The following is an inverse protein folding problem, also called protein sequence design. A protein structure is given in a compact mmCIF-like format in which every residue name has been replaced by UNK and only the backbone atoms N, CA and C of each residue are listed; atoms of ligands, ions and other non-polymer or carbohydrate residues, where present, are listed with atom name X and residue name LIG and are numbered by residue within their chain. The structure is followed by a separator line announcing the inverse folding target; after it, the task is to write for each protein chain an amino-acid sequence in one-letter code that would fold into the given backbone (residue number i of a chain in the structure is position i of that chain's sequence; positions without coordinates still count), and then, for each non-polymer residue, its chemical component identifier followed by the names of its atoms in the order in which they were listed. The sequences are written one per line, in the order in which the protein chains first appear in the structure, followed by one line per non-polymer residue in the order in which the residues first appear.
data_IF_996984705544
#
_entry.id   IF_996984705544
#
_cell.length_a   1.000
_cell.length_b   1.000
_cell.length_c   1.000
_cell.angle_alpha   90.00
_cell.angle_beta   90.00
_cell.angle_gamma   90.00
#
_symmetry.space_group_name_H-M   'P 1'
#
loop_
_entity.id
_entity.type
_entity.pdbx_description
1 polymer ?
#
# COMPACT_ATOMS: atom_id res chain seq x y z
N UNK A 1 12.94 6.56 8.70
CA UNK A 1 12.75 7.63 9.37
C UNK A 1 12.86 7.08 10.74
N UNK A 2 12.12 5.69 11.04
CA UNK A 2 11.95 5.61 12.91
C UNK A 2 12.55 5.77 13.62
N UNK A 3 14.11 5.19 12.88
CA UNK A 3 14.96 4.61 13.44
C UNK A 3 16.37 5.66 13.31
N UNK A 4 15.83 6.88 12.35
CA UNK A 4 16.59 8.00 11.83
C UNK A 4 16.01 8.76 12.81
N UNK A 5 14.81 9.11 13.29
CA UNK A 5 14.23 9.82 14.77
C UNK A 5 14.69 9.38 15.44
N UNK A 6 15.00 8.14 16.10
CA UNK A 6 15.55 7.77 17.36
C UNK A 6 17.08 7.93 17.26
N UNK A 7 17.68 8.03 16.58
CA UNK A 7 18.98 9.05 16.31
C UNK A 7 19.17 10.58 16.27
N UNK A 8 18.48 11.16 15.96
CA UNK A 8 17.91 12.63 15.83
C UNK A 8 17.52 12.97 17.44
N UNK A 9 16.95 12.07 18.10
CA UNK A 9 16.86 11.82 19.46
C UNK A 9 17.58 11.65 20.30
N UNK A 10 18.86 11.66 19.92
CA UNK A 10 20.17 10.88 21.06
C UNK A 10 20.05 9.48 21.05
N UNK A 11 19.23 8.79 20.60
CA UNK A 11 19.72 7.54 20.83
C UNK A 11 19.74 6.35 19.74
N UNK A 12 21.71 6.53 20.32
CA UNK A 12 22.45 5.96 18.84
C UNK A 12 22.86 4.63 19.26
N UNK A 13 21.64 3.76 20.18
CA UNK A 13 21.69 2.38 20.04
C UNK A 13 21.66 1.76 18.84
N UNK A 14 20.22 2.35 17.80
CA UNK A 14 20.01 1.47 16.96
C UNK A 14 20.15 1.98 15.74
N UNK A 15 20.31 1.18 14.42
CA UNK A 15 21.25 0.55 13.22
C UNK A 15 20.30 -0.28 12.45
N UNK A 16 20.26 -0.14 11.30
CA UNK A 16 19.51 -0.47 10.50
C UNK A 16 20.18 -1.71 9.76
N UNK A 17 20.26 -3.14 9.67
CA UNK A 17 20.92 -3.97 8.72
C UNK A 17 20.05 -4.17 7.57
N UNK A 18 19.81 -3.86 6.49
CA UNK A 18 19.04 -3.58 5.21
C UNK A 18 19.41 -5.04 4.43
N UNK A 19 18.44 -5.39 4.29
CA UNK A 19 18.32 -6.54 3.08
C UNK A 19 17.79 -6.64 1.92
N UNK A 20 18.67 -6.87 0.71
CA UNK A 20 18.08 -6.99 -0.23
C UNK A 20 17.38 -8.31 -0.88
N UNK A 21 15.99 -8.47 -1.20
CA UNK A 21 15.55 -9.87 -1.15
C UNK A 21 15.79 -10.35 -3.49
N UNK A 22 15.41 -9.47 -3.73
CA UNK A 22 15.66 -9.60 -5.18
C UNK A 22 16.50 -8.33 -6.17
N UNK A 23 16.97 -7.55 -5.50
CA UNK A 23 17.65 -5.88 -6.44
C UNK A 23 18.92 -5.86 -5.73
N UNK A 24 20.12 -6.91 -6.26
CA UNK A 24 21.16 -6.80 -5.74
C UNK A 24 22.04 -5.57 -5.99
N UNK A 25 21.69 -4.68 -7.16
CA UNK A 25 22.05 -3.20 -7.71
C UNK A 25 22.02 -2.90 -6.59
N UNK A 26 20.69 -1.89 -6.66
CA UNK A 26 20.55 -1.16 -5.51
C UNK A 26 20.97 -1.70 -4.12
N UNK A 27 21.26 -2.57 -3.83
CA UNK A 27 21.89 -2.61 -2.09
C UNK A 27 23.62 -2.70 -2.85
N UNK A 28 24.25 -2.96 -4.01
CA UNK A 28 25.20 -2.95 -4.07
C UNK A 28 25.84 -1.13 -4.28
N UNK A 29 24.73 -0.34 -4.83
CA UNK A 29 25.07 0.96 -5.23
C UNK A 29 24.72 1.62 -3.77
N UNK A 30 24.04 0.85 -2.83
CA UNK A 30 23.77 1.81 -0.99
C UNK A 30 25.68 1.26 -0.31
N UNK A 31 25.60 0.24 -0.72
CA UNK A 31 27.16 -0.02 0.23
C UNK A 31 28.45 1.00 -0.87
N UNK A 32 28.33 1.10 -1.89
CA UNK A 32 29.21 2.47 -2.50
C UNK A 32 28.78 3.38 -2.26
N UNK A 33 28.14 3.92 -1.34
CA UNK A 33 27.37 5.08 -0.64
C UNK A 33 27.81 5.05 1.25
N UNK A 34 28.30 4.19 1.52
CA UNK A 34 28.23 3.69 3.32
C UNK A 34 27.03 3.67 3.66
N UNK A 35 25.71 3.20 3.08
CA UNK A 35 24.33 3.47 3.51
C UNK A 35 23.75 4.31 3.09
N UNK A 36 24.48 5.78 3.11
CA UNK A 36 23.54 6.68 2.72
C UNK A 36 22.88 7.23 1.59
N UNK A 37 21.99 7.79 1.42
CA UNK A 37 20.99 8.38 0.32
C UNK A 37 20.40 9.72 0.91
N UNK A 38 20.23 10.50 -0.31
CA UNK A 38 19.26 11.52 0.00
C UNK A 38 17.86 11.31 -0.13
N UNK A 39 17.18 11.76 0.52
CA UNK A 39 15.80 11.93 0.83
C UNK A 39 14.71 13.20 0.40
N UNK A 40 14.25 13.41 -0.71
CA UNK A 40 14.01 14.57 -0.88
C UNK A 40 12.14 14.75 -0.08
N UNK A 41 11.97 15.43 0.59
CA UNK A 41 10.70 15.46 1.46
C UNK A 41 9.89 16.76 0.80
N UNK A 42 9.04 16.47 -0.01
CA UNK A 42 7.80 17.42 -0.69
C UNK A 42 6.89 17.31 -0.60
N UNK A 43 6.13 18.91 0.38
CA UNK A 43 4.95 19.05 0.94
C UNK A 43 4.34 20.14 0.72
N UNK A 44 3.37 20.80 1.15
CA UNK A 44 2.87 22.27 0.72
C UNK A 44 3.38 23.37 1.10
N UNK A 45 4.82 23.01 1.88
CA UNK A 45 5.35 24.10 2.51
C UNK A 45 6.64 24.24 2.04
N UNK A 46 6.84 23.43 0.83
CA UNK A 46 8.45 23.25 -0.20
C UNK A 46 8.99 22.31 -0.31
N UNK A 47 10.02 21.81 -0.18
CA UNK A 47 11.07 21.20 -0.13
C UNK A 47 12.14 20.90 0.75
N UNK A 48 12.68 19.90 1.31
CA UNK A 48 13.83 19.71 2.32
C UNK A 48 14.16 18.61 1.78
N UNK A 49 15.58 18.34 2.27
CA UNK A 49 16.48 17.42 2.14
C UNK A 49 17.04 16.72 2.91
N UNK A 50 16.83 15.42 3.26
CA UNK A 50 17.90 14.67 4.23
C UNK A 50 17.89 13.41 3.87
N UNK A 51 19.12 13.23 4.84
CA UNK A 51 20.51 12.24 4.59
C UNK A 51 19.79 11.39 5.71
N UNK A 52 19.53 9.80 5.62
CA UNK A 52 18.88 9.11 6.71
C UNK A 52 20.30 8.44 7.43
N UNK A 53 20.74 8.21 8.36
CA UNK A 53 22.07 7.62 8.80
C UNK A 53 22.25 6.41 9.86
N UNK A 54 20.71 6.05 9.98
CA UNK A 54 20.04 4.75 10.74
C UNK A 54 21.37 3.54 9.76
N UNK A 55 20.91 3.29 8.36
CA UNK A 55 21.48 2.67 7.50
C UNK A 55 22.90 2.01 7.58
N UNK A 56 23.15 0.95 8.58
CA UNK A 56 24.61 0.63 9.31
C UNK A 56 25.15 -1.06 7.93
N UNK A 57 24.19 -1.64 8.10
CA UNK A 57 24.94 -2.43 6.58
C UNK A 57 23.86 -3.08 6.31
N UNK A 58 24.21 -3.49 5.25
CA UNK A 58 23.89 -4.02 3.72
C UNK A 58 23.74 -5.53 3.51
N UNK A 59 23.18 -6.42 3.04
CA UNK A 59 23.31 -7.64 2.39
C UNK A 59 22.28 -7.71 1.50
N UNK A 60 22.55 -9.06 0.32
CA UNK A 60 22.00 -9.42 -0.78
C UNK A 60 21.69 -10.95 -0.73
N UNK A 61 19.91 -11.03 -0.50
CA UNK A 61 19.84 -12.44 0.11
C UNK A 61 20.03 -13.35 -0.31
N UNK A 62 20.01 -13.56 -1.92
CA UNK A 62 20.28 -14.14 -3.20
C UNK A 62 22.09 -14.71 -3.23
N UNK A 63 22.40 -14.04 -2.37
CA UNK A 63 24.15 -14.26 -2.66
C UNK A 63 24.75 -14.01 -1.51
N UNK A 64 24.33 -13.67 -0.36
CA UNK A 64 24.93 -13.28 0.91
C UNK A 64 23.68 -13.87 2.31
N UNK A 65 23.25 -14.78 2.22
CA UNK A 65 22.21 -15.88 2.52
C UNK A 65 22.78 -15.90 4.20
N UNK A 66 23.62 -16.73 4.05
CA UNK A 66 24.04 -17.10 5.62
C UNK A 66 24.66 -15.66 6.29
N UNK A 67 24.67 -15.04 5.77
CA UNK A 67 25.18 -13.48 6.79
C UNK A 67 23.61 -12.86 6.88
N UNK A 68 23.01 -12.79 6.25
CA UNK A 68 21.58 -12.27 6.38
C UNK A 68 20.47 -13.62 8.07
N UNK A 69 21.39 -15.19 8.04
CA UNK A 69 20.32 -15.56 9.31
C UNK A 69 21.57 -15.70 10.21
N UNK A 70 22.48 -14.96 9.84
CA UNK A 70 23.37 -14.67 11.30
C UNK A 70 23.24 -13.04 11.71
N UNK A 71 22.62 -12.44 10.86
CA UNK A 71 22.46 -10.91 11.55
C UNK A 71 20.91 -11.43 12.29
N UNK A 72 20.18 -12.00 11.23
CA UNK A 72 18.75 -12.51 12.57
C UNK A 72 19.07 -13.29 13.56
N UNK A 73 20.05 -13.93 14.18
CA UNK A 73 21.12 -15.12 14.94
C UNK A 73 21.62 -13.40 16.00
N UNK A 74 21.64 -12.34 15.61
CA UNK A 74 22.62 -11.76 16.47
C UNK A 74 22.36 -11.49 17.48
N UNK A 75 23.04 -11.38 18.65
CA UNK A 75 22.52 -11.00 20.24
C UNK A 75 21.48 -9.77 19.78
N UNK A 76 22.41 -8.53 19.35
CA UNK A 76 22.10 -7.23 19.43
C UNK A 76 20.59 -7.41 18.03
N UNK A 77 20.28 -7.97 17.59
CA UNK A 77 18.68 -7.89 16.68
C UNK A 77 17.85 -7.91 17.94
N UNK A 78 17.02 -6.92 17.94
CA UNK A 78 15.87 -7.09 18.39
C UNK A 78 14.24 -6.82 17.73
N UNK A 79 14.56 -6.43 16.36
CA UNK A 79 13.50 -6.26 15.70
C UNK A 79 13.99 -6.84 14.15
N UNK A 80 12.99 -7.60 13.23
CA UNK A 80 13.15 -7.95 12.23
C UNK A 80 11.66 -7.02 11.34
N UNK A 81 11.69 -6.28 10.63
CA UNK A 81 10.99 -5.62 9.72
C UNK A 81 10.76 -6.45 8.38
N UNK A 82 9.98 -6.13 7.73
CA UNK A 82 9.44 -6.68 6.35
C UNK A 82 8.85 -5.71 5.37
N UNK A 83 9.61 -5.71 4.39
CA UNK A 83 8.44 -4.60 3.20
C UNK A 83 9.10 -5.65 1.78
N UNK A 84 8.10 -6.71 1.56
CA UNK A 84 8.93 -7.77 0.77
C UNK A 84 7.75 -7.62 -0.41
N UNK A 85 6.64 -6.96 -0.41
CA UNK A 85 4.75 -6.97 -0.76
C UNK A 85 4.46 -8.22 -0.92
N UNK A 86 3.16 -8.58 -1.37
CA UNK A 86 2.76 -9.92 -1.45
C UNK A 86 2.93 -10.65 -1.91
N UNK A 87 3.47 -10.93 -2.87
CA UNK A 87 4.38 -11.65 -3.77
C UNK A 87 5.36 -11.98 -3.43
N UNK A 88 6.23 -11.23 -1.96
CA UNK A 88 7.54 -11.77 -0.99
C UNK A 88 6.96 -12.59 -0.04
N UNK A 89 5.77 -13.39 0.41
CA UNK A 89 5.31 -14.28 0.88
C UNK A 89 5.84 -15.88 0.67
N UNK A 90 6.29 -16.07 0.36
CA UNK A 90 7.22 -17.37 -0.24
C UNK A 90 7.63 -18.46 0.79
N UNK A 91 7.77 -19.81 0.69
CA UNK A 91 8.45 -20.63 1.43
C UNK A 91 9.98 -20.65 1.66
N UNK A 92 10.55 -19.50 0.70
CA UNK A 92 11.91 -18.85 0.90
C UNK A 92 12.01 -17.70 2.00
N UNK A 93 11.55 -17.28 1.88
CA UNK A 93 11.20 -16.07 2.81
C UNK A 93 10.77 -16.59 4.35
N UNK A 94 9.92 -17.68 4.61
CA UNK A 94 9.91 -18.28 5.60
C UNK A 94 10.46 -19.18 6.11
N UNK A 95 11.51 -19.82 5.27
CA UNK A 95 12.29 -20.56 5.76
C UNK A 95 14.14 -19.54 5.82
N UNK A 96 14.12 -18.43 5.03
CA UNK A 96 15.08 -17.66 5.56
C UNK A 96 14.99 -17.38 7.44
N UNK A 97 13.89 -16.67 7.50
CA UNK A 97 13.50 -16.02 9.15
C UNK A 97 13.29 -17.23 9.58
N UNK A 98 12.91 -18.50 9.74
CA UNK A 98 13.03 -19.99 10.47
C UNK A 98 14.77 -20.19 10.59
N UNK A 99 15.68 -20.23 9.81
CA UNK A 99 17.00 -20.49 9.83
C UNK A 99 17.19 -19.34 11.15
N UNK A 100 17.48 -18.23 11.18
CA UNK A 100 18.12 -17.48 12.07
C UNK A 100 17.33 -17.52 13.23
N UNK A 101 15.90 -17.52 13.83
CA UNK A 101 15.23 -17.80 14.91
C UNK A 101 16.04 -19.10 15.43
N UNK A 102 15.97 -20.09 14.74
CA UNK A 102 16.93 -21.64 14.85
C UNK A 102 18.34 -21.58 15.81
N UNK A 103 18.56 -20.73 14.75
CA UNK A 103 19.82 -20.54 15.79
C UNK A 103 20.00 -19.27 16.62
N UNK A 104 19.16 -19.07 17.34
CA UNK A 104 18.83 -17.65 18.11
C UNK A 104 18.45 -18.53 19.79
N UNK A 105 17.52 -19.41 19.32
CA UNK A 105 16.80 -20.47 20.01
C UNK A 105 18.32 -21.48 20.84
N UNK A 106 18.58 -21.89 19.59
CA UNK A 106 19.80 -23.17 19.92
C UNK A 106 21.27 -22.09 20.40
N UNK A 107 21.39 -21.08 20.69
CA UNK A 107 21.86 -20.27 21.57
C UNK A 107 21.68 -19.76 22.63
N UNK A 108 20.11 -20.03 23.08
CA UNK A 108 19.24 -19.51 24.33
C UNK A 108 18.78 -18.10 24.42
N UNK A 109 19.01 -17.61 23.01
CA UNK A 109 18.91 -15.93 23.16
C UNK A 109 17.38 -15.73 22.82
N UNK A 110 16.48 -14.50 23.47
CA UNK A 110 15.77 -14.24 23.40
C UNK A 110 14.83 -13.95 22.17
N UNK A 111 13.64 -14.46 22.46
CA UNK A 111 13.02 -14.18 21.16
C UNK A 111 13.05 -12.90 20.27
N UNK A 112 12.13 -12.36 19.08
CA UNK A 112 12.25 -11.49 18.52
C UNK A 112 11.00 -10.49 18.23
N UNK A 113 10.62 -9.54 17.55
CA UNK A 113 9.41 -9.02 17.16
C UNK A 113 10.08 -8.84 15.76
N UNK A 114 8.71 -9.71 15.39
CA UNK A 114 8.78 -10.21 13.73
C UNK A 114 7.49 -9.03 13.07
N UNK A 115 7.78 -8.27 12.29
CA UNK A 115 6.80 -7.17 12.27
C UNK A 115 6.72 -7.03 10.77
N UNK A 116 5.94 -7.43 9.76
CA UNK A 116 5.28 -6.72 8.62
C UNK A 116 4.76 -5.63 8.49
N UNK A 117 5.68 -4.73 7.08
CA UNK A 117 5.55 -3.66 7.36
C UNK A 117 4.45 -3.57 5.67
N UNK A 118 4.04 -4.46 5.13
CA UNK A 118 3.12 -4.84 3.93
C UNK A 118 1.97 -4.47 3.85
N UNK A 119 1.55 -4.01 3.03
CA UNK A 119 -0.06 -3.60 2.32
C UNK A 119 -0.71 -4.68 2.40
N UNK A 120 -0.82 -6.07 3.54
CA UNK A 120 -1.91 -7.17 3.95
C UNK A 120 -2.38 -6.75 4.89
N UNK A 121 -3.91 -7.00 5.04
CA UNK A 121 -4.79 -7.23 5.97
C UNK A 121 -4.16 -8.44 6.88
N UNK A 122 -4.09 -8.26 8.09
CA UNK A 122 -3.49 -9.19 9.22
C UNK A 122 -2.35 -9.58 8.90
N UNK A 123 -0.79 -8.71 8.53
CA UNK A 123 0.38 -9.03 8.08
C UNK A 123 0.70 -10.23 8.76
N UNK A 124 0.92 -9.45 10.27
CA UNK A 124 1.65 -9.98 11.12
C UNK A 124 1.33 -11.45 11.50
N UNK A 125 0.08 -12.05 11.28
CA UNK A 125 -0.48 -13.30 11.56
C UNK A 125 -0.01 -13.79 10.03
N UNK A 126 -0.34 -13.35 8.93
CA UNK A 126 0.38 -13.79 7.84
C UNK A 126 1.53 -14.50 7.48
N UNK A 127 2.50 -13.43 8.28
CA UNK A 127 3.67 -13.93 8.36
C UNK A 127 4.28 -15.09 9.59
N UNK A 128 3.75 -14.86 10.67
CA UNK A 128 3.49 -15.86 11.78
C UNK A 128 3.05 -17.07 10.88
N UNK A 129 2.51 -17.50 10.40
CA UNK A 129 1.94 -18.53 9.95
C UNK A 129 2.58 -19.29 8.39
N UNK A 130 3.51 -18.30 8.08
CA UNK A 130 4.36 -18.31 6.93
C UNK A 130 5.62 -19.16 7.38
N UNK A 131 6.39 -18.85 8.95
CA UNK A 131 7.39 -18.84 9.40
C UNK A 131 6.51 -20.45 10.13
N UNK A 132 5.38 -20.76 10.36
CA UNK A 132 5.54 -22.13 11.00
C UNK A 132 5.33 -22.81 10.24
N UNK A 133 4.96 -22.46 8.70
CA UNK A 133 4.49 -23.50 8.13
C UNK A 133 6.31 -23.95 7.15
N UNK A 134 7.18 -23.40 7.34
CA UNK A 134 8.24 -23.77 7.13
C UNK A 134 8.83 -24.43 8.31
N UNK A 135 8.80 -24.65 9.41
CA UNK A 135 9.08 -25.39 10.28
C UNK A 135 8.36 -26.83 10.06
N UNK A 136 6.81 -26.82 9.47
CA UNK A 136 5.63 -27.69 9.23
C UNK A 136 6.27 -28.62 7.96
N UNK A 137 7.20 -28.08 7.30
CA UNK A 137 7.44 -28.75 5.55
C UNK A 137 7.74 -29.54 5.53
N UNK A 138 8.65 -30.16 6.51
CA UNK A 138 9.36 -31.52 6.32
C UNK A 138 8.48 -32.58 7.58
N UNK A 139 9.08 -33.68 8.21
CA UNK A 139 8.81 -34.59 9.21
C UNK A 139 9.24 -33.85 11.02
N UNK A 140 7.93 -33.80 11.24
CA UNK A 140 8.16 -32.76 12.29
C UNK A 140 8.98 -33.44 13.46
N UNK A 141 10.28 -33.00 13.48
CA UNK A 141 11.16 -33.70 14.71
C UNK A 141 10.62 -33.05 16.13
N UNK A 142 11.50 -34.01 17.02
CA UNK A 142 11.10 -33.12 18.37
C UNK A 142 11.65 -31.86 18.91
N UNK A 143 13.20 -31.27 18.22
CA UNK A 143 13.36 -30.40 18.38
C UNK A 143 12.61 -29.33 17.80
N UNK A 144 11.45 -29.53 16.42
CA UNK A 144 11.21 -28.50 15.96
C UNK A 144 9.87 -28.29 17.09
N UNK A 145 8.75 -29.07 17.50
CA UNK A 145 8.21 -28.81 18.54
C UNK A 145 8.78 -28.16 19.30
N UNK A 146 9.64 -28.20 20.03
CA UNK A 146 10.59 -26.55 20.92
C UNK A 146 10.35 -25.65 20.42
N UNK A 147 10.80 -25.47 18.73
CA UNK A 147 11.20 -24.69 18.48
C UNK A 147 9.63 -23.84 18.59
N UNK A 148 8.58 -24.51 17.75
CA UNK A 148 7.17 -23.92 17.88
C UNK A 148 7.00 -23.51 18.67
N UNK A 149 6.89 -24.05 20.26
CA UNK A 149 7.17 -23.65 21.59
C UNK A 149 7.80 -22.40 22.35
N UNK A 150 9.07 -22.32 21.90
CA UNK A 150 10.14 -21.13 21.88
C UNK A 150 8.88 -19.91 21.30
N UNK A 151 9.09 -20.53 19.63
CA UNK A 151 8.49 -19.13 18.94
C UNK A 151 7.21 -18.60 19.81
N UNK A 152 6.44 -19.27 20.07
CA UNK A 152 4.81 -19.19 20.83
C UNK A 152 4.66 -18.18 22.28
N UNK A 153 6.32 -18.80 22.93
CA UNK A 153 6.19 -17.70 23.77
C UNK A 153 7.52 -16.61 24.07
N UNK A 154 8.11 -16.72 22.96
CA UNK A 154 9.01 -15.55 23.06
C UNK A 154 9.52 -14.63 21.76
N UNK A 155 8.34 -15.01 20.60
CA UNK A 155 8.68 -14.28 19.76
C UNK A 155 7.04 -13.50 19.29
N UNK A 156 7.36 -12.15 19.02
CA UNK A 156 6.04 -11.75 18.64
C UNK A 156 5.97 -10.88 17.11
N UNK A 157 4.77 -11.12 16.70
CA UNK A 157 4.00 -11.11 15.40
C UNK A 157 2.91 -10.25 15.00
N UNK A 158 3.39 -8.95 15.58
CA UNK A 158 2.69 -7.98 15.45
C UNK A 158 1.90 -7.27 14.16
N UNK A 159 0.64 -7.28 13.99
CA UNK A 159 0.39 -6.65 12.92
C UNK A 159 0.68 -5.19 12.90
N UNK A 160 0.51 -4.37 11.16
CA UNK A 160 1.02 -3.35 11.32
C UNK A 160 0.34 -2.72 9.99
N UNK A 161 0.07 -1.43 10.10
CA UNK A 161 -0.25 -0.58 9.18
C UNK A 161 0.74 0.56 8.71
N UNK A 162 1.67 0.61 7.40
CA UNK A 162 2.59 2.02 7.24
C UNK A 162 1.85 2.68 6.08
N UNK A 163 1.85 4.02 5.87
CA UNK A 163 1.33 5.05 4.95
C UNK A 163 2.14 6.31 4.79
N UNK A 164 2.89 6.06 3.55
CA UNK A 164 3.40 7.34 3.30
C UNK A 164 3.78 7.05 1.72
N UNK A 165 3.62 8.06 1.07
CA UNK A 165 3.38 7.97 -0.90
C UNK A 165 5.35 8.21 -0.82
N UNK A 166 5.66 6.83 -1.57
CA UNK A 166 7.05 7.75 -2.12
C UNK A 166 7.05 6.88 -3.35
N UNK A 167 6.71 7.83 -4.43
CA UNK A 167 7.16 7.50 -5.74
C UNK A 167 8.38 6.95 -6.39
N UNK A 168 8.44 5.92 -7.86
CA UNK A 168 9.88 5.74 -8.04
C UNK A 168 10.50 6.80 -8.36
N UNK A 169 11.83 6.50 -8.21
CA UNK A 169 13.07 7.44 -8.15
C UNK A 169 13.03 7.43 -9.53
N UNK A 170 13.00 8.78 -10.69
CA UNK A 170 13.33 9.60 -11.54
C UNK A 170 14.46 9.85 -11.57
N UNK A 171 15.10 10.23 -12.72
CA UNK A 171 16.22 10.73 -13.15
C UNK A 171 16.17 12.59 -12.77
N UNK A 172 14.88 13.00 -13.53
CA UNK A 172 15.01 14.26 -12.36
C UNK A 172 15.23 14.52 -10.38
N UNK A 173 14.79 13.30 -10.02
CA UNK A 173 15.14 13.46 -9.10
C UNK A 173 16.34 13.53 -8.67
N UNK A 174 17.00 12.21 -9.16
CA UNK A 174 18.93 12.03 -9.10
C UNK A 174 19.67 13.55 -9.37
N UNK A 175 18.76 13.98 -11.05
CA UNK A 175 19.38 15.26 -10.90
C UNK A 175 19.63 16.30 -9.80
N UNK A 176 18.18 16.26 -9.40
CA UNK A 176 17.99 17.80 -8.15
C UNK A 176 18.72 17.16 -7.02
N UNK A 177 18.82 15.74 -6.66
CA UNK A 177 19.63 15.89 -5.45
C UNK A 177 21.61 15.90 -5.69
N UNK A 178 21.90 15.33 -6.82
CA UNK A 178 22.98 16.03 -7.20
C UNK A 178 23.22 17.57 -7.11
N UNK A 179 21.99 18.10 -7.46
CA UNK A 179 22.16 19.73 -7.48
C UNK A 179 22.06 20.65 -5.96
N UNK A 180 21.23 19.57 -5.12
CA UNK A 180 21.18 20.08 -3.71
C UNK A 180 22.66 19.74 -2.70
N UNK A 181 23.14 18.46 -2.74
CA UNK A 181 24.10 17.90 -1.98
C UNK A 181 25.40 17.92 -2.54
N UNK A 182 26.16 18.26 -4.38
CA UNK A 182 27.15 18.56 -4.78
C UNK A 182 27.81 17.62 -5.03
N UNK A 183 27.19 16.16 -4.81
CA UNK A 183 27.90 14.75 -4.96
C UNK A 183 26.46 13.79 -5.61
N UNK A 184 27.01 12.87 -6.28
CA UNK A 184 26.12 12.03 -6.99
C UNK A 184 25.58 10.94 -5.82
N UNK A 185 24.06 10.65 -5.86
CA UNK A 185 23.64 10.11 -5.44
C UNK A 185 22.45 8.74 -6.26
N UNK A 186 23.14 7.59 -6.24
CA UNK A 186 22.35 6.53 -7.36
C UNK A 186 20.68 6.03 -6.58
N UNK A 187 20.85 6.20 -5.22
CA UNK A 187 19.46 6.09 -4.89
C UNK A 187 18.58 6.90 -3.90
N UNK A 188 19.08 8.37 -4.50
CA UNK A 188 18.23 8.82 -3.78
C UNK A 188 16.74 8.77 -4.44
N UNK A 189 15.59 9.40 -3.69
CA UNK A 189 14.33 8.91 -3.67
C UNK A 189 13.60 10.67 -3.60
N UNK A 190 11.98 10.55 -3.84
CA UNK A 190 11.00 11.64 -3.47
C UNK A 190 9.67 11.19 -2.34
N UNK A 191 9.79 11.99 -1.45
CA UNK A 191 8.72 10.99 -0.98
C UNK A 191 7.63 12.46 0.09
N UNK A 192 6.89 12.41 0.55
CA UNK A 192 5.93 13.26 0.98
C UNK A 192 6.76 13.88 2.17
N UNK A 193 5.82 14.59 3.30
CA UNK A 193 5.76 15.18 4.58
C UNK A 193 5.43 13.87 5.79
N UNK A 194 4.02 13.79 5.20
CA UNK A 194 3.27 12.61 6.06
C UNK A 194 4.03 11.25 5.86
N UNK A 195 3.96 10.67 7.09
CA UNK A 195 4.14 9.01 7.50
C UNK A 195 3.49 8.85 8.73
N UNK A 196 2.76 7.67 8.50
CA UNK A 196 2.21 7.00 9.76
C UNK A 196 2.45 5.53 9.47
N UNK A 197 2.95 4.82 11.05
CA UNK A 197 3.14 3.85 11.55
C UNK A 197 2.00 3.19 12.75
N UNK A 198 1.66 2.95 12.30
CA UNK A 198 0.95 1.82 13.34
C UNK A 198 1.04 0.57 13.43
N UNK A 199 1.39 -0.15 15.02
CA UNK A 199 1.80 -1.16 15.06
C UNK A 199 0.87 -1.79 16.20
N UNK A 200 0.74 -2.81 16.28
CA UNK A 200 -0.27 -3.78 17.50
C UNK A 200 0.51 -3.62 18.50
N UNK A 201 0.21 -3.51 19.75
CA UNK A 201 0.94 -3.34 21.13
C UNK A 201 1.42 -5.21 21.73
N UNK A 202 2.13 -5.37 20.61
CA UNK A 202 2.16 -6.66 21.06
C UNK A 202 3.49 -7.36 19.90
N UNK A 203 4.73 -6.98 21.79
CA UNK A 203 6.03 -7.48 21.25
C UNK A 203 6.73 -8.54 22.09
N UNK A 204 8.09 -8.66 21.72
CA UNK A 204 8.91 -9.26 22.01
C UNK A 204 9.53 -9.10 23.49
N UNK A 205 9.97 -7.85 23.52
CA UNK A 205 10.13 -6.85 24.65
C UNK A 205 9.32 -5.62 24.70
N UNK A 206 8.19 -5.65 25.86
CA UNK A 206 7.42 -4.79 26.02
C UNK A 206 7.92 -3.23 26.36
N UNK A 207 9.09 -2.73 26.34
CA UNK A 207 9.93 -2.00 26.16
C UNK A 207 10.17 -1.26 24.79
N UNK A 208 9.52 -1.93 23.79
CA UNK A 208 10.16 -1.89 22.32
C UNK A 208 8.65 -0.53 22.03
N UNK A 209 7.85 -0.85 22.82
CA UNK A 209 6.51 -0.26 22.69
C UNK A 209 6.58 1.19 22.34
N UNK A 210 7.80 1.50 24.06
CA UNK A 210 8.04 3.20 24.36
C UNK A 210 9.19 3.51 23.20
N UNK A 211 9.92 2.70 22.97
CA UNK A 211 10.86 2.97 22.02
C UNK A 211 10.70 3.55 20.72
N UNK A 212 9.63 2.81 20.06
CA UNK A 212 8.52 2.92 19.18
C UNK A 212 7.65 4.28 19.21
N UNK A 213 6.86 4.02 20.21
CA UNK A 213 6.24 5.77 20.41
C UNK A 213 7.30 6.82 20.59
N UNK A 214 8.17 6.97 20.91
CA UNK A 214 9.45 7.94 21.12
C UNK A 214 9.26 8.33 19.79
N UNK A 215 9.69 7.80 19.05
CA UNK A 215 10.09 8.13 17.55
C UNK A 215 8.28 8.26 16.92
N UNK A 216 7.39 8.48 17.30
CA UNK A 216 6.27 8.95 16.67
C UNK A 216 5.24 7.40 16.27
N UNK A 217 5.74 6.34 16.15
CA UNK A 217 4.92 5.65 16.30
C UNK A 217 3.96 5.16 16.92
N UNK A 218 2.77 5.02 16.34
CA UNK A 218 1.08 4.51 16.67
C UNK A 218 1.28 3.30 17.46
N UNK A 219 1.35 3.14 18.73
CA UNK A 219 1.43 1.86 19.12
C UNK A 219 -0.39 1.63 19.44
N UNK A 220 -1.25 0.67 19.30
CA UNK A 220 -2.43 0.01 19.51
C UNK A 220 -2.70 -0.92 19.63
N UNK A 221 -3.70 -1.71 20.14
CA UNK A 221 -4.74 -3.05 20.45
C UNK A 221 -5.71 -2.88 19.14
N UNK A 222 -5.98 -2.37 18.18
CA UNK A 222 -7.12 -2.11 17.13
C UNK A 222 -5.78 -1.46 15.51
N UNK A 223 -5.03 -2.12 15.54
CA UNK A 223 -4.25 -1.61 14.20
C UNK A 223 -5.44 -1.60 12.68
N UNK A 224 -6.35 -3.02 13.20
CA UNK A 224 -7.21 -3.35 12.19
C UNK A 224 -8.15 -1.84 11.42
N UNK A 225 -8.71 -1.49 12.59
CA UNK A 225 -9.63 0.33 12.18
C UNK A 225 -8.47 1.26 11.26
N UNK A 226 -7.25 1.05 11.74
CA UNK A 226 -6.32 1.64 10.52
C UNK A 226 -6.48 1.45 9.29
N UNK A 227 -6.17 -0.01 9.45
CA UNK A 227 -5.30 -0.74 7.92
C UNK A 227 -6.96 -0.66 6.88
N UNK A 228 -7.97 -1.25 7.73
CA UNK A 228 -9.61 -0.69 6.61
C UNK A 228 -9.63 0.58 6.03
N UNK A 229 -9.47 1.90 7.50
CA UNK A 229 -9.40 3.11 6.88
C UNK A 229 -8.73 3.65 5.80
N UNK A 230 -7.18 3.26 5.68
CA UNK A 230 -5.97 2.91 4.55
C UNK A 230 -6.87 2.54 3.63
N UNK A 231 -6.87 0.99 3.85
CA UNK A 231 -7.56 0.72 2.41
C UNK A 231 -8.54 1.12 1.92
N UNK A 232 -9.52 1.83 2.10
CA UNK A 232 -10.46 2.27 1.93
C UNK A 232 -10.84 3.90 1.27
N UNK A 233 -10.16 4.44 2.24
CA UNK A 233 -10.64 5.48 2.21
C UNK A 233 -9.29 6.29 1.37
N UNK A 234 -8.31 6.18 1.53
CA UNK A 234 -6.81 6.23 1.10
C UNK A 234 -7.02 5.64 -0.54
N UNK A 235 -6.41 4.30 -0.32
CA UNK A 235 -6.18 3.41 -1.32
C UNK A 235 -7.68 3.63 -1.89
N UNK A 236 -8.72 3.38 -1.83
CA UNK A 236 -9.97 3.04 -2.54
C UNK A 236 -10.62 4.19 -3.92
N UNK A 237 -9.74 5.71 -2.69
CA UNK A 237 -10.09 7.12 -3.52
C UNK A 237 -9.15 7.15 -4.59
N UNK A 238 -7.77 6.78 -4.17
CA UNK A 238 -6.89 6.83 -5.35
C UNK A 238 -7.10 5.82 -6.61
N UNK A 239 -7.45 5.08 -6.05
CA UNK A 239 -8.02 3.61 -7.37
C UNK A 239 -9.06 4.74 -8.16
N UNK A 240 -10.01 5.48 -7.63
CA UNK A 240 -11.14 5.96 -8.64
C UNK A 240 -10.56 7.39 -9.12
N UNK A 241 -9.85 7.88 -8.37
CA UNK A 241 -9.18 8.77 -9.18
C UNK A 241 -8.35 8.94 -10.44
N UNK A 242 -7.37 7.67 -10.15
CA UNK A 242 -6.35 7.16 -11.31
C UNK A 242 -7.52 6.64 -12.46
N UNK A 243 -8.04 5.59 -12.17
CA UNK A 243 -9.46 5.41 -13.26
C UNK A 243 -9.67 7.33 -14.13
N UNK A 244 -10.32 7.87 -13.54
CA UNK A 244 -10.85 8.96 -13.57
C UNK A 244 -9.87 10.00 -14.83
N UNK A 245 -8.61 10.25 -13.83
CA UNK A 245 -7.75 10.32 -14.71
C UNK A 245 -7.04 10.18 -15.85
N UNK A 246 -6.93 8.50 -16.08
CA UNK A 246 -6.19 8.19 -17.18
C UNK A 246 -7.30 8.24 -18.71
N UNK A 247 -8.67 8.52 -17.73
CA UNK A 247 -9.48 8.17 -18.68
C UNK A 247 -9.94 9.55 -19.35
N UNK A 248 -9.48 10.45 -18.77
CA UNK A 248 -9.71 12.44 -18.96
C UNK A 248 -8.38 12.77 -19.53
N UNK A 249 -7.53 11.74 -19.37
CA UNK A 249 -6.09 12.40 -19.91
C UNK A 249 -5.19 13.32 -18.84
N UNK A 250 -5.61 13.16 -17.57
CA UNK A 250 -4.91 13.52 -16.68
C UNK A 250 -3.85 13.11 -15.83
N UNK A 251 -2.46 13.84 -16.10
CA UNK A 251 -0.98 13.17 -15.53
C UNK A 251 -0.77 12.75 -14.71
N UNK A 252 -1.10 13.20 -13.31
CA UNK A 252 -0.91 13.15 -12.07
C UNK A 252 -2.30 13.15 -10.94
N UNK A 253 -2.17 12.66 -9.77
CA UNK A 253 -3.04 12.40 -8.74
C UNK A 253 -3.76 14.09 -8.22
N UNK A 254 -2.57 15.06 -8.51
CA UNK A 254 -2.96 16.64 -8.25
C UNK A 254 -3.46 17.04 -8.83
N UNK A 255 -3.38 16.58 -10.32
CA UNK A 255 -4.11 16.94 -11.61
C UNK A 255 -5.60 17.35 -11.26
N UNK A 256 -5.76 15.66 -10.59
CA UNK A 256 -7.51 15.14 -10.84
C UNK A 256 -8.10 15.87 -9.23
N UNK A 257 -7.09 16.09 -8.32
CA UNK A 257 -7.90 16.64 -6.69
C UNK A 257 -7.99 18.05 -7.11
N UNK A 258 -6.75 19.10 -8.37
CA UNK A 258 -7.46 20.53 -8.58
C UNK A 258 -8.53 20.90 -9.74
N UNK A 259 -8.93 19.65 -9.80
CA UNK A 259 -10.77 19.57 -10.49
C UNK A 259 -11.45 19.98 -9.32
N UNK A 260 -12.75 20.83 -9.47
CA UNK A 260 -12.79 20.91 -8.09
C UNK A 260 -14.18 20.21 -8.36
N UNK A 261 -14.66 19.79 -9.01
CA UNK A 261 -15.74 18.43 -9.18
C UNK A 261 -15.15 17.22 -8.54
N UNK A 262 -13.85 16.64 -9.42
CA UNK A 262 -13.43 15.79 -8.81
C UNK A 262 -13.16 15.72 -7.29
N UNK A 263 -12.55 16.64 -6.77
CA UNK A 263 -12.18 17.05 -5.69
C UNK A 263 -13.30 16.61 -4.70
N UNK A 264 -14.79 17.67 -5.18
CA UNK A 264 -16.25 17.35 -4.21
C UNK A 264 -16.33 15.63 -4.16
N UNK A 265 -16.43 14.91 -5.37
CA UNK A 265 -16.70 13.64 -5.51
C UNK A 265 -16.47 12.59 -4.99
N UNK A 266 -14.65 12.81 -4.28
CA UNK A 266 -13.75 11.85 -3.53
C UNK A 266 -14.19 13.03 -2.45
N UNK A 267 -13.96 13.70 -2.05
CA UNK A 267 -14.65 14.11 -0.37
C UNK A 267 -16.21 13.35 0.15
N UNK A 268 -16.78 13.36 -1.07
CA UNK A 268 -17.97 12.62 -0.56
C UNK A 268 -18.50 11.39 -0.87
N UNK A 269 -17.38 11.02 -1.23
CA UNK A 269 -16.80 9.11 -1.75
C UNK A 269 -16.57 9.23 -0.14
N UNK A 270 -15.32 9.26 0.58
CA UNK A 270 -15.11 8.98 1.62
C UNK A 270 -15.42 9.71 2.71
N UNK A 271 -16.85 10.80 2.64
CA UNK A 271 -17.52 10.72 3.72
C UNK A 271 -18.61 10.34 4.12
N UNK A 272 -19.14 10.05 2.84
CA UNK A 272 -20.80 9.37 2.57
C UNK A 272 -20.70 7.87 2.15
N UNK A 273 -20.00 7.21 1.41
CA UNK A 273 -20.32 6.15 1.26
C UNK A 273 -18.76 5.16 1.97
N UNK A 274 -17.74 5.40 2.74
CA UNK A 274 -16.59 5.01 3.06
C UNK A 274 -16.27 5.33 5.01
N UNK A 275 -16.51 6.29 5.21
CA UNK A 275 -16.56 6.48 6.73
C UNK A 275 -17.67 6.13 7.68
N UNK A 276 -18.80 5.95 7.01
CA UNK A 276 -20.13 5.47 7.95
C UNK A 276 -19.73 3.62 7.91
N UNK A 277 -18.87 2.97 7.34
CA UNK A 277 -18.21 1.71 8.14
C UNK A 277 -16.59 0.98 8.39
N UNK A 278 -16.53 2.48 8.75
CA UNK A 278 -14.70 2.60 9.42
C UNK A 278 -15.14 2.48 10.87
N UNK A 279 -14.35 2.14 11.41
CA UNK A 279 -14.47 2.17 13.00
C UNK A 279 -13.60 2.93 13.44
N UNK A 280 -12.97 3.70 13.13
CA UNK A 280 -11.28 4.63 12.90
C UNK A 280 -12.38 6.21 13.44
N UNK A 281 -12.11 6.40 14.63
CA UNK A 281 -12.99 7.77 14.92
C UNK A 281 -12.51 9.30 14.61
N UNK A 282 -11.20 9.05 14.37
CA UNK A 282 -10.88 10.13 13.86
C UNK A 282 -10.37 10.38 11.99
N UNK A 283 -11.81 9.48 11.00
CA UNK A 283 -11.61 9.50 10.08
C UNK A 283 -12.00 10.83 8.96
N UNK A 284 -12.82 11.90 9.61
CA UNK A 284 -12.98 13.60 9.33
C UNK A 284 -11.56 13.89 9.18
N UNK A 285 -10.47 14.18 10.26
CA UNK A 285 -9.30 14.65 9.72
C UNK A 285 -8.35 13.73 9.02
N UNK A 286 -8.35 12.53 8.82
CA UNK A 286 -7.62 11.96 8.50
C UNK A 286 -8.05 11.60 6.51
N UNK A 287 -9.10 11.78 6.53
CA UNK A 287 -9.67 12.75 5.16
C UNK A 287 -9.15 13.73 4.58
N UNK A 288 -9.68 15.02 5.62
CA UNK A 288 -8.50 16.53 5.41
C UNK A 288 -7.51 16.02 4.92
N UNK A 289 -6.65 15.07 5.92
CA UNK A 289 -5.16 14.97 5.48
C UNK A 289 -5.16 14.12 4.06
N UNK A 290 -5.57 13.10 3.72
CA UNK A 290 -5.89 12.88 2.63
C UNK A 290 -5.76 13.80 1.29
N UNK A 291 -6.89 14.87 1.77
CA UNK A 291 -7.02 15.55 0.65
C UNK A 291 -6.17 16.88 0.14
N UNK A 292 -5.38 17.09 1.58
CA UNK A 292 -3.86 17.92 1.39
C UNK A 292 -3.04 16.70 0.38
N UNK A 293 -2.99 15.52 1.00
CA UNK A 293 -1.95 15.02 0.52
C UNK A 293 -2.03 14.59 -1.49
N UNK A 294 -3.34 14.58 -1.92
CA UNK A 294 -3.53 14.36 -3.10
C UNK A 294 -3.29 15.45 -4.02
N UNK A 295 -3.79 16.74 -3.38
CA UNK A 295 -3.54 17.59 -3.65
C UNK A 295 -1.89 18.54 -3.59
N UNK A 296 -1.13 17.58 -3.07
CA UNK A 296 0.53 18.47 -3.34
C UNK A 296 1.07 18.26 -4.40
N UNK A 297 1.10 19.01 -5.26
CA UNK A 297 2.14 19.64 -6.35
C UNK A 297 3.27 18.98 -7.07
N UNK A 298 3.96 19.13 -5.89
CA UNK A 298 5.71 18.60 -5.60
C UNK A 298 5.62 17.37 -5.48
N UNK A 299 4.51 16.28 -5.73
CA UNK A 299 4.43 14.54 -5.83
C UNK A 299 3.83 14.11 -7.11
N UNK A 300 4.91 14.24 -8.14
CA UNK A 300 4.29 13.69 -9.06
C UNK A 300 3.95 11.96 -9.13
N UNK A 301 2.68 11.98 -8.50
CA UNK A 301 2.13 10.79 -8.56
C UNK A 301 1.05 10.16 -10.19
N UNK A 302 2.03 8.87 -10.52
CA UNK A 302 0.98 9.33 -11.84
C UNK A 302 -0.08 8.45 -11.72
N UNK A 303 -1.45 8.99 -12.23
CA UNK A 303 -2.68 8.22 -12.42
C UNK A 303 -2.41 6.50 -13.67
N UNK A 304 -1.97 6.38 -13.85
CA UNK A 304 -1.53 5.26 -14.88
C UNK A 304 -0.70 4.47 -13.99
N UNK A 305 0.52 4.92 -13.04
CA UNK A 305 0.77 4.07 -11.88
C UNK A 305 0.22 3.61 -11.16
N UNK A 306 -0.75 4.34 -10.38
CA UNK A 306 -1.74 4.06 -9.25
C UNK A 306 -2.79 3.08 -9.77
N UNK A 307 -3.10 3.22 -11.05
CA UNK A 307 -4.04 2.26 -12.42
C UNK A 307 -3.53 0.93 -12.23
N UNK A 308 -2.58 0.46 -11.95
CA UNK A 308 -2.05 -0.80 -12.51
C UNK A 308 -2.89 -1.78 -11.40
N UNK A 309 -2.85 -3.01 -11.63
CA UNK A 309 -2.76 -3.76 -11.01
C UNK A 309 -4.54 -3.68 -9.98
N UNK A 310 -5.27 -3.18 -11.13
CA UNK A 310 -6.91 -2.88 -10.49
C UNK A 310 -7.56 -3.78 -10.45
N UNK A 311 -7.42 -4.82 -10.90
CA UNK A 311 -8.20 -6.23 -10.82
C UNK A 311 -8.00 -7.19 -9.62
N UNK A 312 -6.32 -7.00 -9.27
CA UNK A 312 -6.44 -7.13 -7.69
C UNK A 312 -6.53 -6.21 -6.76
N UNK A 313 -6.90 -4.64 -6.85
CA UNK A 313 -7.01 -3.66 -6.13
C UNK A 313 -8.25 -3.51 -5.40
N UNK A 314 -9.72 -3.56 -6.63
CA UNK A 314 -10.46 -3.08 -6.28
C UNK A 314 -10.94 -4.13 -5.47
N UNK A 315 -11.11 -5.79 -5.84
CA UNK A 315 -11.74 -6.08 -4.70
C UNK A 315 -12.08 -6.19 -2.99
N UNK A 316 -10.81 -5.61 -2.56
CA UNK A 316 -10.07 -5.19 -1.24
C UNK A 316 -10.87 -3.53 -0.72
N UNK A 317 -11.11 -3.03 -1.79
CA UNK A 317 -11.22 -0.98 -1.58
C UNK A 317 -12.53 -1.02 -1.47
N UNK A 318 -13.14 -1.64 -2.61
CA UNK A 318 -14.77 -1.29 -2.72
C UNK A 318 -15.73 -1.91 -2.43
N UNK A 319 -16.11 -3.14 -2.41
CA UNK A 319 -17.10 -3.87 -2.25
C UNK A 319 -17.33 -3.93 -0.66
N UNK A 320 -16.45 -4.01 0.34
CA UNK A 320 -16.84 -4.03 1.48
C UNK A 320 -17.96 -2.51 2.23
N UNK A 321 -17.36 -1.72 1.24
CA UNK A 321 -18.27 -0.02 1.53
C UNK A 321 -19.10 -0.07 0.77
N UNK A 322 -19.88 -0.73 -0.33
CA UNK A 322 -20.69 -0.88 -1.18
C UNK A 322 -21.59 -1.95 -0.31
N UNK A 323 -21.32 -3.00 -0.06
CA UNK A 323 -22.04 -3.99 0.82
C UNK A 323 -22.84 -3.55 1.73
N UNK A 324 -22.22 -2.80 2.28
CA UNK A 324 -22.14 -1.77 3.86
C UNK A 324 -23.35 -0.25 3.52
N UNK A 325 -23.59 -0.17 2.46
CA UNK A 325 -24.17 1.07 2.02
C UNK A 325 -25.65 0.31 2.02
N UNK A 326 -25.54 -0.40 1.07
CA UNK A 326 -26.36 -2.10 0.50
C UNK A 326 -27.48 -2.62 2.08
N UNK A 327 -26.50 -3.28 3.26
CA UNK A 327 -27.36 -3.45 3.98
C UNK A 327 -27.92 -2.09 4.85
N UNK A 328 -27.27 -1.09 4.47
CA UNK A 328 -27.76 0.08 5.66
C UNK A 328 -29.25 0.76 4.61
N UNK A 329 -29.52 0.00 3.36
CA UNK A 329 -30.32 1.33 2.25
C UNK A 329 -29.82 2.75 1.86
N UNK A 330 -28.74 2.45 2.01
CA UNK A 330 -27.78 3.86 1.97
C UNK A 330 -27.28 4.03 0.63
N UNK A 331 -27.04 5.27 -0.23
CA UNK A 331 -26.62 5.34 -1.39
C UNK A 331 -25.40 5.08 -1.51
N UNK A 332 -24.78 4.24 -2.86
CA UNK A 332 -23.55 3.85 -3.35
C UNK A 332 -23.30 4.74 -4.48
N UNK A 333 -23.77 5.65 -4.71
CA UNK A 333 -23.43 5.91 -6.14
C UNK A 333 -21.97 6.58 -6.65
N UNK A 334 -21.54 7.35 -5.34
CA UNK A 334 -19.82 7.51 -5.85
C UNK A 334 -19.09 6.52 -6.48
N UNK A 335 -19.52 4.89 -5.94
CA UNK A 335 -18.71 3.58 -6.05
C UNK A 335 -19.46 3.13 -7.04
N UNK A 336 -20.56 3.32 -7.57
CA UNK A 336 -21.33 3.22 -8.94
C UNK A 336 -20.45 3.71 -9.97
N UNK A 337 -20.39 5.02 -9.67
CA UNK A 337 -20.10 6.10 -10.60
C UNK A 337 -18.52 5.60 -10.87
N UNK A 338 -18.15 5.29 -9.90
CA UNK A 338 -16.44 4.58 -9.93
C UNK A 338 -16.05 3.37 -10.88
N UNK A 339 -17.27 2.63 -10.45
CA UNK A 339 -17.24 1.32 -11.02
C UNK A 339 -17.53 0.97 -12.80
N UNK A 340 -18.34 2.48 -12.96
CA UNK A 340 -18.76 2.61 -14.48
C UNK A 340 -17.46 3.40 -15.11
N UNK A 341 -16.87 4.28 -14.25
CA UNK A 341 -14.98 4.62 -15.09
C UNK A 341 -14.43 3.44 -15.41
N UNK A 342 -14.60 2.30 -14.42
CA UNK A 342 -13.57 1.32 -14.99
C UNK A 342 -14.37 0.63 -15.43
N UNK A 343 -15.37 0.47 -15.77
CA UNK A 343 -15.53 -0.24 -17.22
C UNK A 343 -14.65 0.48 -18.01
N UNK A 344 -15.57 1.77 -18.48
CA UNK A 344 -14.86 2.47 -19.05
C UNK A 344 -13.50 2.76 -19.61
N UNK A 345 -12.74 2.65 -18.29
CA UNK A 345 -11.39 2.45 -18.50
C UNK A 345 -10.24 1.36 -19.06
N UNK A 346 -11.44 0.48 -19.35
CA UNK A 346 -11.06 -1.01 -19.70
C UNK A 346 -10.94 -1.18 -21.12
N UNK A 347 -11.47 0.33 -22.14
CA UNK A 347 -11.51 0.43 -23.76
C UNK A 347 -10.00 0.76 -23.91
N UNK A 348 -9.09 1.05 -22.85
CA UNK A 348 -7.48 1.25 -23.50
C UNK A 348 -7.64 2.50 -24.15
N UNK A 349 -8.26 3.76 -24.29
CA UNK A 349 -8.57 5.17 -24.83
C UNK A 349 -8.91 6.05 -23.68
N UNK A 350 -8.30 6.79 -23.92
CA UNK A 350 -8.78 8.20 -22.87
C UNK A 350 -10.21 9.15 -24.29
N UNK A 351 -10.85 10.07 -23.51
CA UNK A 351 -11.88 10.58 -24.23
C UNK A 351 -11.17 11.60 -25.53
N UNK A 352 -10.16 11.85 -24.97
CA UNK A 352 -9.22 12.33 -26.52
C UNK A 352 -9.07 11.91 -27.71
N UNK A 353 -9.36 10.60 -27.41
CA UNK A 353 -8.93 9.36 -28.46
C UNK A 353 -7.65 8.69 -27.93
N UNK A 354 -6.48 9.27 -27.84
CA UNK A 354 -5.27 8.75 -27.00
C UNK A 354 -4.86 7.23 -26.60
N UNK A 355 -4.26 6.55 -27.03
CA UNK A 355 -4.43 4.75 -25.98
C UNK A 355 -3.58 4.60 -25.06
N UNK A 356 -3.82 3.93 -24.22
CA UNK A 356 -3.25 3.28 -22.54
C UNK A 356 -3.03 2.29 -22.87
N UNK A 357 -2.12 1.38 -22.30
CA UNK A 357 -1.90 0.11 -21.87
C UNK A 357 -2.63 -0.03 -20.64
N UNK A 358 -3.44 -1.01 -20.61
CA UNK A 358 -3.74 -1.83 -19.46
C UNK A 358 -2.48 -2.88 -18.83
N UNK A 359 -2.29 -2.37 -17.54
CA UNK A 359 -0.91 -2.36 -17.05
C UNK A 359 -1.93 -3.38 -15.64
N UNK A 360 -2.16 -4.73 -16.17
CA UNK A 360 -2.93 -5.55 -14.90
C UNK A 360 -2.59 -6.96 -15.42
N UNK A 361 -2.63 -7.82 -14.30
CA UNK A 361 -2.44 -9.39 -14.61
C UNK A 361 -3.70 -9.68 -15.49
N UNK A 362 -4.91 -9.41 -15.52
CA UNK A 362 -5.61 -9.61 -16.50
C UNK A 362 -6.22 -8.42 -17.33
N UNK A 363 -5.31 -7.91 -18.00
CA UNK A 363 -4.78 -6.94 -19.28
C UNK A 363 -5.76 -7.12 -20.65
N UNK A 364 -5.67 -9.16 -20.66
CA UNK A 364 -6.18 -9.56 -21.86
C UNK A 364 -7.77 -9.58 -22.22
N UNK A 365 -8.08 -9.97 -20.69
CA UNK A 365 -9.49 -10.32 -20.20
C UNK A 365 -10.18 -9.16 -20.04
N UNK A 366 -9.69 -8.52 -19.71
CA UNK A 366 -10.24 -6.72 -19.46
C UNK A 366 -10.33 -6.12 -20.82
N UNK A 367 -9.10 -6.01 -21.52
CA UNK A 367 -9.13 -5.15 -23.18
C UNK A 367 -9.79 -6.00 -23.75
N UNK A 368 -10.72 -7.25 -23.65
CA UNK A 368 -11.47 -7.95 -24.91
C UNK A 368 -12.77 -7.62 -24.02
N UNK A 369 -13.30 -7.36 -23.18
CA UNK A 369 -14.71 -7.14 -22.23
C UNK A 369 -14.52 -5.28 -22.77
N UNK A 370 -13.63 -4.78 -23.02
CA UNK A 370 -13.32 -3.18 -23.03
C UNK A 370 -13.51 -2.99 -24.77
N UNK A 371 -13.30 -3.66 -25.73
CA UNK A 371 -13.33 -3.96 -27.13
C UNK A 371 -14.30 -4.33 -27.71
N UNK A 372 -15.50 -5.39 -26.77
CA UNK A 372 -16.83 -5.07 -26.90
C UNK A 372 -17.61 -4.21 -26.69
N UNK A 373 -17.19 -3.32 -25.87
CA UNK A 373 -18.42 -2.09 -25.50
C UNK A 373 -18.60 -1.21 -26.23
N UNK A 374 -18.02 -1.48 -27.80
CA UNK A 374 -18.54 -1.08 -28.80
C UNK A 374 -19.45 -1.21 -29.47
N UNK A 375 -19.65 -2.75 -29.89
CA UNK A 375 -20.92 -3.49 -30.02
C UNK A 375 -22.11 -3.57 -29.28
N UNK A 376 -21.96 -3.73 -28.04
CA UNK A 376 -23.35 -3.80 -26.74
C UNK A 376 -22.42 -3.10 -25.61
N UNK A 377 -22.55 -2.51 -25.38
CA UNK A 377 -22.05 -1.59 -24.24
C UNK A 377 -23.04 -2.09 -22.64
N UNK A 378 -24.02 -2.93 -22.70
CA UNK A 378 -24.63 -2.93 -21.75
C UNK A 378 -24.53 -4.70 -21.13
N UNK A 379 -24.21 -5.15 -22.55
CA UNK A 379 -23.54 -6.76 -21.82
C UNK A 379 -22.19 -6.25 -21.46
N UNK A 380 -21.39 -5.62 -21.89
CA UNK A 380 -19.54 -5.31 -21.56
C UNK A 380 -20.01 -4.99 -19.76
N UNK A 381 -20.71 -4.26 -19.68
CA UNK A 381 -21.04 -3.94 -18.64
C UNK A 381 -21.17 -4.73 -17.07
N UNK A 382 -22.53 -6.06 -17.97
CA UNK A 382 -23.22 -7.13 -16.91
C UNK A 382 -21.97 -8.27 -16.98
N UNK A 383 -21.07 -8.44 -18.01
CA UNK A 383 -19.94 -9.59 -18.15
C UNK A 383 -19.26 -8.85 -17.06
N UNK A 384 -18.39 -7.26 -16.58
CA UNK A 384 -17.82 -7.26 -16.05
C UNK A 384 -18.32 -7.12 -14.67
N UNK A 385 -19.28 -7.00 -14.82
CA UNK A 385 -20.02 -6.76 -12.87
C UNK A 385 -19.93 -8.19 -12.16
N UNK A 386 -20.37 -9.26 -13.06
CA UNK A 386 -20.36 -10.35 -13.26
C UNK A 386 -19.40 -11.19 -12.29
N UNK A 387 -18.05 -10.65 -12.57
CA UNK A 387 -16.92 -11.50 -12.10
C UNK A 387 -16.99 -11.70 -10.19
N UNK A 388 -16.56 -12.77 -10.10
CA UNK A 388 -16.80 -12.69 -8.41
C UNK A 388 -15.25 -12.17 -7.92
N UNK A 389 -14.36 -12.59 -8.77
CA UNK A 389 -12.77 -12.30 -8.22
C UNK A 389 -12.52 -10.75 -8.80
N UNK A 390 -13.78 -10.11 -8.93
CA UNK A 390 -13.37 -8.14 -8.53
C UNK A 390 -14.56 -7.94 -7.68
N UNK A 391 -15.21 -8.54 -7.71
CA UNK A 391 -16.54 -7.76 -7.05
C UNK A 391 -16.79 -8.56 -5.66
N UNK A 392 -16.68 -9.66 -5.68
CA UNK A 392 -16.60 -10.73 -4.50
C UNK A 392 -17.63 -12.09 -5.14
N UNK A 393 -18.31 -12.30 -3.99
CA UNK A 393 -19.62 -13.57 -4.27
C UNK A 393 -21.19 -12.87 -4.61
N UNK A 394 -20.89 -11.71 -3.58
CA UNK A 394 -22.08 -11.00 -3.28
C UNK A 394 -23.03 -9.84 -4.19
N UNK A 395 -22.00 -8.77 -4.83
CA UNK A 395 -21.90 -7.58 -5.72
C UNK A 395 -22.23 -8.20 -7.09
N UNK A 396 -21.98 -9.70 -7.36
CA UNK A 396 -22.30 -9.46 -8.81
C UNK A 396 -23.91 -10.17 -8.67
N UNK A 397 -24.60 -10.54 -7.75
CA UNK A 397 -25.41 -11.18 -7.83
C UNK A 397 -26.83 -9.76 -7.42
N UNK A 398 -26.24 -8.89 -6.99
CA UNK A 398 -26.62 -7.76 -6.22
C UNK A 398 -27.68 -6.64 -7.33
N UNK A 399 -29.07 -6.90 -7.79
CA UNK A 399 -29.69 -6.26 -8.81
C UNK A 399 -29.31 -4.69 -8.21
N UNK A 400 -29.63 -4.31 -7.16
CA UNK A 400 -29.13 -2.64 -7.05
C UNK A 400 -27.79 -2.21 -7.44
N UNK A 401 -26.83 -3.10 -7.24
CA UNK A 401 -25.48 -2.69 -7.51
C UNK A 401 -25.97 -2.63 -9.17
N UNK A 402 -26.11 -3.89 -9.58
CA UNK A 402 -25.46 -3.58 -11.23
C UNK A 402 -26.82 -2.63 -11.85
N UNK A 403 -28.08 -2.49 -11.45
CA UNK A 403 -28.62 -1.46 -11.99
C UNK A 403 -27.65 0.21 -12.10
N UNK A 404 -27.71 0.09 -10.37
CA UNK A 404 -26.43 1.70 -10.52
C UNK A 404 -25.49 1.71 -11.28
N UNK A 405 -24.67 0.53 -11.74
CA UNK A 405 -23.73 0.58 -12.58
C UNK A 405 -24.17 0.75 -13.94
N UNK A 406 -25.16 0.31 -14.50
CA UNK A 406 -25.55 0.29 -15.94
C UNK A 406 -26.24 1.94 -15.82
N UNK A 407 -26.75 2.50 -14.76
CA UNK A 407 -27.24 3.52 -15.27
C UNK A 407 -26.11 4.87 -15.38
N UNK A 408 -24.92 4.77 -14.31
CA UNK A 408 -24.11 5.87 -14.76
C UNK A 408 -23.54 5.19 -15.75
N UNK A 409 -22.71 3.98 -16.47
CA UNK A 409 -21.64 4.14 -17.46
C UNK A 409 -22.57 4.29 -18.87
N UNK A 410 -23.56 4.58 -19.13
CA UNK A 410 -24.34 5.31 -20.47
C UNK A 410 -23.14 6.85 -20.67
N UNK A 411 -24.05 7.40 -19.15
CA UNK A 411 -23.48 8.77 -18.80
C UNK A 411 -22.21 8.91 -19.25
N UNK A 412 -21.18 8.02 -18.95
CA UNK A 412 -19.96 8.04 -18.53
C UNK A 412 -19.04 8.01 -19.93
N UNK A 413 -20.06 7.31 -21.08
CA UNK A 413 -19.79 7.11 -22.68
C UNK A 413 -20.19 8.08 -22.81
N UNK A 414 -20.90 8.91 -22.82
CA UNK A 414 -21.97 9.96 -23.72
C UNK A 414 -21.24 10.97 -23.58
N UNK A 415 -21.15 11.50 -22.42
CA UNK A 415 -21.07 12.94 -22.21
C UNK A 415 -19.79 13.25 -21.04
N UNK A 416 -18.67 11.69 -21.25
CA UNK A 416 -17.74 12.25 -20.65
C UNK A 416 -18.05 12.12 -19.00
N UNK A 417 -16.16 11.44 -18.31
CA UNK A 417 -16.76 11.51 -16.47
C UNK A 417 -16.82 13.13 -16.25
N UNK A 418 -15.96 13.50 -16.60
CA UNK A 418 -16.36 15.37 -15.53
C UNK A 418 -17.68 15.51 -15.64
N UNK A 419 -18.49 15.46 -16.54
CA UNK A 419 -19.58 15.62 -17.15
C UNK A 419 -21.09 14.63 -16.06
N UNK A 420 -20.36 13.63 -16.09
CA UNK A 420 -21.49 12.49 -14.83
C UNK A 420 -20.86 12.64 -13.34
N UNK A 421 -19.66 13.19 -13.06
CA UNK A 421 -19.30 13.77 -12.01
C UNK A 421 -20.11 15.09 -11.52
N UNK A 422 -20.57 15.84 -12.45
CA UNK A 422 -21.00 17.22 -11.86
C UNK A 422 -22.37 16.72 -11.87
N UNK A 423 -23.00 15.79 -12.73
CA UNK A 423 -24.50 15.58 -12.75
C UNK A 423 -24.51 14.58 -11.16
N UNK A 424 -24.31 14.09 -10.66
CA UNK A 424 -23.93 13.07 -9.25
C UNK A 424 -24.23 14.54 -8.37
N UNK A 425 -23.12 15.31 -8.37
CA UNK A 425 -22.88 15.98 -7.14
C UNK A 425 -24.21 17.31 -7.17
N UNK A 426 -24.34 17.24 -8.77
CA UNK A 426 -26.07 17.96 -8.83
C UNK A 426 -26.82 17.80 -7.94
N UNK A 427 -27.48 16.02 -8.45
CA UNK A 427 -28.53 15.27 -7.90
C UNK A 427 -28.13 15.04 -5.74
N UNK A 428 -27.31 15.85 -5.60
CA UNK A 428 -27.13 15.02 -4.07
C UNK A 428 -26.92 16.62 -3.69
N UNK A 429 -27.41 17.61 -3.88
CA UNK A 429 -27.06 19.17 -3.60
C UNK A 429 -28.35 19.47 -2.84
#
# INVERSE_FOLDING_TARGET
MVFDQLLANGDTRWGIHGVGMTRPDLVNQLKAQDGLYAVRIADANGVKWHVPGALWRMHVATTERDAVVQAIAAPSTRWVTLTVTEKGYTPALGQLLLDGLRLRQQAGLPGLTIASCDNLQGNGHKLQALVKAAIQANDTTPQDVELLRWLDAQCAFPCSMVDRIVPAATPEVLAAAQAALGLQDACALSTEGFWEWVIEDHFADPLDAVVLQSAGVRVTRDVHSYEEAKLRMLNGSHTAMALMGAVTGRAFIADCVGAAHIRTFVQQLMSREVAPHLSRSDWAEYRDALMARFGNPHLKHSVHQIATDNSQKIPQRWPPSVLGQIAKGASFDHHALAAAVFVRYTLGVEESGQAYALNDPQAASLSALGAAQRSDSAACVRALLAREDLWGSELPNNTAWINRVMHWHPQVLQNGVDCAIQQLISLEA
#
